data_IF_331586361382
#
_entry.id   IF_331586361382
#
_cell.length_a   1.000
_cell.length_b   1.000
_cell.length_c   1.000
_cell.angle_alpha   90.00
_cell.angle_beta   90.00
_cell.angle_gamma   90.00
#
_symmetry.space_group_name_H-M   'P 1'
#
loop_
_entity.id
_entity.type
_entity.pdbx_description
1 polymer ?
#
# COMPACT_ATOMS: atom_id res chain seq x y z
N UNK A 1 -33.66 20.42 -55.53
CA UNK A 1 -32.69 20.78 -54.26
C UNK A 1 -33.12 19.59 -53.35
N UNK A 2 -32.18 19.00 -53.26
CA UNK A 2 -32.18 17.17 -52.61
C UNK A 2 -31.58 17.58 -50.97
N UNK A 3 -32.19 17.11 -50.16
CA UNK A 3 -32.14 17.30 -48.49
C UNK A 3 -31.33 16.22 -48.19
N UNK A 4 -29.97 16.53 -48.03
CA UNK A 4 -29.16 15.23 -47.61
C UNK A 4 -29.30 15.22 -45.81
N UNK A 5 -29.91 14.20 -45.51
CA UNK A 5 -30.32 14.02 -43.67
C UNK A 5 -29.32 13.64 -43.33
N UNK A 6 -28.06 13.92 -42.51
CA UNK A 6 -26.83 13.29 -42.16
C UNK A 6 -27.45 12.01 -41.13
N UNK A 7 -27.53 11.18 -40.83
CA UNK A 7 -27.21 10.39 -39.53
C UNK A 7 -25.97 10.17 -38.89
N UNK A 8 -26.28 10.35 -37.54
CA UNK A 8 -25.63 10.78 -36.52
C UNK A 8 -25.43 9.12 -36.09
N UNK A 9 -24.38 8.64 -36.34
CA UNK A 9 -24.15 7.27 -35.77
C UNK A 9 -23.39 7.92 -34.28
N UNK A 10 -24.47 7.24 -32.90
CA UNK A 10 -24.48 7.07 -31.87
C UNK A 10 -23.19 6.10 -31.66
N UNK A 11 -22.35 6.33 -31.45
CA UNK A 11 -21.56 5.13 -30.48
C UNK A 11 -22.11 4.79 -29.36
N UNK A 12 -22.11 3.76 -29.23
CA UNK A 12 -22.89 3.39 -27.44
C UNK A 12 -21.53 3.15 -27.41
N UNK A 13 -20.84 3.48 -25.97
CA UNK A 13 -19.84 3.15 -25.26
C UNK A 13 -20.36 1.93 -24.39
N UNK A 14 -20.47 0.70 -25.23
CA UNK A 14 -20.24 -0.47 -23.92
C UNK A 14 -19.70 -0.35 -22.83
N UNK A 15 -20.23 0.04 -21.44
CA UNK A 15 -19.22 -0.05 -20.18
C UNK A 15 -19.33 -1.64 -20.21
N UNK A 16 -17.99 -1.60 -20.06
CA UNK A 16 -17.50 -2.95 -19.55
C UNK A 16 -17.86 -3.24 -18.12
N UNK A 17 -18.26 -4.43 -17.80
CA UNK A 17 -18.72 -4.82 -16.43
C UNK A 17 -17.88 -5.48 -15.56
N UNK A 18 -17.54 -4.85 -14.31
CA UNK A 18 -16.48 -4.64 -13.77
C UNK A 18 -17.16 -5.48 -12.42
N UNK A 19 -16.46 -6.44 -11.83
CA UNK A 19 -16.44 -6.86 -10.39
C UNK A 19 -15.39 -6.44 -9.28
N UNK A 20 -15.86 -6.30 -8.51
CA UNK A 20 -15.48 -6.02 -7.27
C UNK A 20 -14.54 -7.20 -6.61
N UNK A 21 -13.06 -7.04 -6.43
CA UNK A 21 -12.50 -8.56 -6.04
C UNK A 21 -11.38 -7.77 -4.96
N UNK A 22 -10.70 -8.89 -4.33
CA UNK A 22 -9.66 -8.79 -2.68
C UNK A 22 -8.81 -9.31 -4.18
N UNK A 23 -7.51 -8.77 -3.96
CA UNK A 23 -5.68 -9.76 -4.05
C UNK A 23 -5.13 -8.97 -2.56
N UNK A 24 -4.94 -9.99 -2.07
CA UNK A 24 -3.85 -10.38 -1.04
C UNK A 24 -2.94 -11.16 -1.42
N UNK A 25 -1.94 -11.18 0.00
CA UNK A 25 -0.41 -11.97 -0.17
C UNK A 25 -0.39 -12.95 1.18
N UNK A 26 -0.29 -13.69 1.47
CA UNK A 26 0.24 -14.40 1.96
C UNK A 26 2.13 -14.92 2.28
N UNK A 27 2.55 -14.06 3.00
CA UNK A 27 4.11 -14.23 3.46
C UNK A 27 4.40 -15.60 3.93
N UNK A 28 3.84 -16.50 4.45
CA UNK A 28 4.09 -17.75 5.13
C UNK A 28 4.43 -18.90 3.61
N UNK A 29 3.47 -18.58 2.82
CA UNK A 29 2.97 -19.71 1.68
C UNK A 29 4.11 -18.64 0.24
N UNK A 30 4.10 -17.94 0.90
CA UNK A 30 4.48 -16.71 -0.55
C UNK A 30 3.73 -16.55 -1.82
N UNK A 31 2.52 -16.65 -1.73
CA UNK A 31 1.39 -16.71 -2.78
C UNK A 31 0.24 -15.56 -2.76
N UNK A 32 -0.32 -15.40 -3.90
CA UNK A 32 -0.97 -14.29 -4.47
C UNK A 32 -2.57 -14.56 -4.53
N UNK A 33 -3.04 -14.37 -3.82
CA UNK A 33 -4.88 -14.42 -3.49
C UNK A 33 -5.43 -13.67 -4.24
N UNK A 34 -7.27 -14.14 -4.75
CA UNK A 34 -7.94 -13.07 -5.08
C UNK A 34 -9.34 -13.62 -4.47
N UNK A 35 -10.27 -12.97 -3.94
CA UNK A 35 -11.24 -13.45 -3.20
C UNK A 35 -12.37 -12.20 -4.01
N UNK A 36 -13.62 -12.75 -3.85
CA UNK A 36 -14.93 -11.80 -3.88
C UNK A 36 -14.87 -10.66 -2.36
N UNK A 37 -15.52 -9.48 -1.93
CA UNK A 37 -15.02 -8.68 -0.82
C UNK A 37 -16.29 -9.75 -0.09
N UNK A 38 -16.80 -10.45 -0.07
CA UNK A 38 -17.43 -11.15 0.94
C UNK A 38 -16.99 -12.73 1.70
N UNK A 39 -15.70 -12.67 0.44
CA UNK A 39 -14.65 -14.08 0.97
C UNK A 39 -14.88 -15.02 -0.25
N UNK A 40 -16.01 -14.93 -0.65
CA UNK A 40 -16.16 -16.21 -1.56
C UNK A 40 -15.39 -16.08 -2.84
N UNK A 41 -15.84 -17.04 -3.49
CA UNK A 41 -14.74 -17.80 -5.07
C UNK A 41 -13.25 -16.95 -4.56
N UNK A 42 -12.26 -18.10 -3.49
CA UNK A 42 -11.41 -17.67 -2.83
C UNK A 42 -10.45 -18.55 -3.95
N UNK A 43 -9.50 -17.81 -4.41
CA UNK A 43 -8.22 -18.41 -5.86
C UNK A 43 -6.98 -18.53 -5.24
N UNK A 44 -6.15 -19.17 -5.36
CA UNK A 44 -4.57 -18.74 -5.51
C UNK A 44 -4.46 -18.47 -6.64
N UNK A 45 -4.19 -17.27 -7.31
CA UNK A 45 -3.92 -16.72 -8.78
C UNK A 45 -2.23 -17.19 -8.38
N UNK A 46 -1.39 -16.77 -7.99
CA UNK A 46 0.27 -17.59 -8.26
C UNK A 46 0.55 -18.05 -7.08
N UNK A 47 0.89 -19.32 -7.03
CA UNK A 47 0.63 -20.44 -6.46
C UNK A 47 2.01 -20.20 -5.65
N UNK A 48 3.74 -19.84 -5.56
CA UNK A 48 4.71 -20.43 -5.08
C UNK A 48 5.79 -19.41 -5.49
N UNK A 49 6.86 -19.55 -4.87
CA UNK A 49 8.15 -19.13 -5.02
C UNK A 49 8.69 -17.82 -4.75
N UNK A 50 7.51 -17.34 -4.22
CA UNK A 50 7.47 -15.58 -3.59
C UNK A 50 8.08 -15.65 -1.94
N UNK A 51 9.46 -14.93 -2.29
CA UNK A 51 10.21 -14.82 -0.41
C UNK A 51 8.93 -13.65 0.24
N UNK A 52 8.49 -13.51 1.33
CA UNK A 52 7.65 -12.91 1.93
C UNK A 52 7.46 -12.15 1.14
N UNK A 53 6.59 -12.23 0.37
CA UNK A 53 5.68 -10.90 -0.16
C UNK A 53 4.42 -10.42 0.52
N UNK A 54 4.72 -8.65 0.27
CA UNK A 54 4.15 -7.56 1.26
C UNK A 54 3.30 -6.83 0.94
N UNK A 55 3.84 -5.59 -0.03
CA UNK A 55 2.76 -4.86 -0.47
C UNK A 55 1.91 -5.19 -2.13
N UNK A 56 1.30 -4.80 -2.25
CA UNK A 56 -0.02 -5.48 -3.40
C UNK A 56 -0.70 -4.17 -4.22
N UNK A 57 -0.62 -3.63 -5.51
CA UNK A 57 -1.40 -2.79 -6.09
C UNK A 57 -1.91 -3.28 -7.33
N UNK A 58 -3.21 -2.85 -7.62
CA UNK A 58 -3.78 -3.30 -8.95
C UNK A 58 -3.71 -2.21 -10.18
N UNK A 59 -3.57 -2.06 -11.07
CA UNK A 59 -3.79 -1.41 -12.59
C UNK A 59 -5.04 -1.50 -13.28
N UNK A 60 -6.17 -1.45 -12.82
CA UNK A 60 -7.13 -1.88 -13.38
C UNK A 60 -7.54 -1.91 -15.21
N UNK A 61 -6.63 -0.28 -15.48
CA UNK A 61 -6.73 -0.11 -16.74
C UNK A 61 -5.88 -0.73 -17.63
N UNK A 62 -4.91 -1.37 -17.11
CA UNK A 62 -4.12 -1.95 -17.94
C UNK A 62 -3.96 -3.52 -17.49
N UNK A 63 -5.08 -4.29 -16.57
CA UNK A 63 -5.03 -5.73 -16.56
C UNK A 63 -4.47 -6.46 -15.57
N UNK A 64 -3.82 -5.56 -14.45
CA UNK A 64 -2.19 -5.81 -14.24
C UNK A 64 -2.12 -6.04 -12.39
N UNK A 65 -1.93 -6.85 -11.56
CA UNK A 65 -1.17 -6.58 -10.45
C UNK A 65 0.38 -6.38 -10.02
N UNK A 66 0.71 -5.48 -9.10
CA UNK A 66 2.14 -5.46 -8.85
C UNK A 66 2.30 -6.14 -7.27
N UNK A 67 3.56 -6.66 -7.06
CA UNK A 67 3.84 -6.66 -5.17
C UNK A 67 5.01 -6.92 -5.02
N UNK A 68 5.38 -6.62 -4.13
CA UNK A 68 6.26 -6.83 -3.27
C UNK A 68 7.09 -8.26 -2.87
N UNK A 69 8.35 -8.30 -3.06
CA UNK A 69 8.83 -9.70 -2.09
C UNK A 69 9.89 -9.03 -1.44
N UNK A 70 9.70 -9.33 -0.04
CA UNK A 70 11.07 -8.70 0.90
C UNK A 70 12.31 -9.51 0.77
N UNK A 71 12.30 -10.64 0.40
CA UNK A 71 13.80 -11.60 0.30
C UNK A 71 14.18 -11.84 1.78
N UNK A 72 15.41 -11.88 1.66
CA UNK A 72 16.13 -12.10 3.01
C UNK A 72 16.70 -11.02 3.73
N UNK A 73 15.95 -10.31 4.27
CA UNK A 73 16.58 -9.79 5.30
C UNK A 73 17.78 -8.77 5.25
N UNK A 74 18.94 -9.74 5.39
CA UNK A 74 20.15 -9.75 4.96
C UNK A 74 20.83 -9.95 3.64
N UNK A 75 20.02 -10.37 2.90
CA UNK A 75 20.69 -10.55 1.43
C UNK A 75 20.36 -9.30 0.45
N UNK A 76 20.13 -8.41 0.19
CA UNK A 76 19.62 -7.21 -0.46
C UNK A 76 19.35 -7.95 -1.72
N UNK A 77 18.08 -9.16 -1.41
CA UNK A 77 17.80 -9.61 -2.85
C UNK A 77 15.87 -9.46 -2.78
N UNK A 78 15.41 -8.46 -2.30
CA UNK A 78 14.51 -7.62 -2.56
C UNK A 78 14.01 -7.89 -3.86
N UNK A 79 12.73 -7.85 -4.21
CA UNK A 79 12.19 -7.46 -6.08
C UNK A 79 10.87 -6.96 -6.06
N UNK A 80 10.18 -6.78 -6.99
CA UNK A 80 8.77 -6.34 -7.24
C UNK A 80 8.77 -7.06 -8.73
N UNK A 81 7.51 -7.77 -8.47
CA UNK A 81 6.85 -8.73 -9.30
C UNK A 81 5.41 -7.75 -9.98
N UNK A 82 5.51 -8.45 -11.14
CA UNK A 82 3.72 -8.01 -12.03
C UNK A 82 3.53 -9.30 -12.49
N UNK A 83 2.00 -9.67 -12.94
CA UNK A 83 1.58 -10.36 -13.44
C UNK A 83 0.00 -10.06 -14.04
N UNK A 84 -0.45 -10.64 -14.84
CA UNK A 84 -2.02 -10.53 -14.86
C UNK A 84 -3.25 -10.91 -14.00
N UNK A 85 -4.27 -10.14 -14.06
CA UNK A 85 -5.33 -10.65 -12.82
C UNK A 85 -5.43 -12.24 -12.52
N UNK A 86 -5.39 -13.31 -14.03
CA UNK A 86 -5.76 -14.70 -13.62
C UNK A 86 -4.08 -15.03 -12.77
N UNK A 87 -2.88 -14.45 -12.59
CA UNK A 87 -1.94 -14.78 -12.15
C UNK A 87 -0.73 -15.07 -13.26
N UNK A 88 -1.09 -15.06 -14.62
CA UNK A 88 -0.29 -15.55 -15.60
C UNK A 88 0.83 -14.38 -16.16
N UNK A 89 1.81 -14.57 -16.65
CA UNK A 89 2.86 -13.58 -17.55
C UNK A 89 3.62 -12.96 -16.27
N UNK A 90 4.12 -13.61 -15.18
CA UNK A 90 4.50 -12.93 -13.80
C UNK A 90 6.00 -12.92 -14.19
N UNK A 91 6.53 -11.87 -13.94
CA UNK A 91 7.62 -10.70 -14.39
C UNK A 91 8.39 -10.42 -13.26
N UNK A 92 9.50 -9.80 -13.32
CA UNK A 92 10.03 -9.09 -12.25
C UNK A 92 10.35 -7.67 -12.73
N UNK A 93 9.38 -6.22 -12.11
CA UNK A 93 9.50 -5.47 -12.42
C UNK A 93 11.21 -4.51 -12.29
N UNK A 94 11.33 -4.81 -10.60
CA UNK A 94 12.58 -4.41 -9.88
C UNK A 94 13.01 -5.71 -9.70
N UNK A 95 13.93 -6.21 -10.76
CA UNK A 95 14.93 -7.27 -10.32
C UNK A 95 15.58 -7.05 -8.83
N UNK A 96 15.80 -8.81 -8.21
CA UNK A 96 16.81 -8.79 -6.67
C UNK A 96 18.36 -7.53 -7.11
N UNK A 97 18.16 -7.35 -5.96
CA UNK A 97 19.78 -6.36 -5.39
C UNK A 97 19.08 -4.93 -5.98
N UNK A 98 18.56 -4.15 -6.84
CA UNK A 98 17.70 -3.22 -6.90
C UNK A 98 17.13 -2.56 -5.86
N UNK A 99 16.57 -3.13 -4.92
CA UNK A 99 15.83 -2.64 -3.85
C UNK A 99 16.20 -3.55 -2.76
N UNK A 100 16.26 -3.62 -1.71
CA UNK A 100 16.96 -4.30 -0.09
C UNK A 100 15.70 -4.86 0.57
N UNK A 101 14.67 -4.44 0.63
CA UNK A 101 13.41 -4.49 1.46
C UNK A 101 11.96 -4.72 1.44
N UNK A 102 11.59 -4.63 -0.07
CA UNK A 102 10.48 -3.63 -0.24
C UNK A 102 9.24 -4.14 0.30
N UNK A 103 8.55 -3.31 0.86
CA UNK A 103 7.44 -3.31 1.62
C UNK A 103 6.18 -2.92 1.19
N UNK A 104 5.74 -2.34 1.96
CA UNK A 104 4.11 -1.36 0.77
C UNK A 104 4.55 -0.68 -0.21
N UNK A 105 3.32 -0.92 -1.37
CA UNK A 105 4.21 0.03 -2.94
C UNK A 105 2.04 0.57 -2.90
N UNK A 106 2.65 1.75 -3.79
CA UNK A 106 1.62 2.80 -4.38
C UNK A 106 1.56 2.49 -6.08
N UNK A 107 0.44 2.52 -6.79
CA UNK A 107 0.29 2.94 -8.35
C UNK A 107 0.49 4.70 -8.05
N UNK A 108 0.72 5.53 -9.05
CA UNK A 108 0.38 6.24 -9.95
C UNK A 108 -0.28 5.79 -11.86
N UNK A 109 -0.78 5.73 -11.79
CA UNK A 109 -1.18 5.47 -13.08
C UNK A 109 -1.34 6.83 -13.72
N UNK A 110 -1.12 7.75 -13.40
CA UNK A 110 -1.74 8.84 -14.67
C UNK A 110 0.14 9.24 -14.70
N UNK A 111 1.27 8.94 -13.80
CA UNK A 111 2.77 9.27 -14.57
C UNK A 111 3.07 8.00 -14.93
N UNK A 112 2.22 6.59 -14.37
CA UNK A 112 2.70 5.46 -14.73
C UNK A 112 4.07 5.37 -14.12
N UNK A 113 4.39 5.33 -12.82
CA UNK A 113 4.88 5.01 -12.12
C UNK A 113 4.45 4.55 -10.48
N UNK A 114 5.25 3.24 -10.19
CA UNK A 114 5.20 2.55 -8.93
C UNK A 114 6.36 2.96 -7.42
N UNK A 115 5.98 3.34 -6.98
CA UNK A 115 6.50 3.96 -5.24
C UNK A 115 6.44 2.95 -4.49
N UNK A 116 7.18 2.50 -3.63
CA UNK A 116 7.41 1.73 -2.08
C UNK A 116 8.77 2.17 -1.07
N UNK A 117 8.39 1.63 0.01
CA UNK A 117 9.22 2.07 1.06
C UNK A 117 10.12 0.48 0.78
N UNK A 118 11.13 0.91 1.10
CA UNK A 118 12.46 -0.17 1.15
C UNK A 118 12.88 -0.65 2.86
N UNK A 119 12.51 -1.18 3.58
CA UNK A 119 12.81 -1.31 4.94
C UNK A 119 13.83 -1.38 5.22
N UNK A 120 15.07 -1.85 5.22
CA UNK A 120 16.14 -2.27 5.42
C UNK A 120 17.09 -1.73 4.58
N UNK A 121 16.34 -1.41 3.61
CA UNK A 121 17.19 0.17 2.72
C UNK A 121 17.50 1.55 2.90
N UNK A 122 16.18 1.29 4.42
CA UNK A 122 15.90 2.95 5.02
C UNK A 122 15.65 3.69 3.86
N UNK A 123 14.82 3.80 3.15
CA UNK A 123 14.27 4.31 2.31
C UNK A 123 12.83 4.38 1.32
N UNK A 124 12.43 5.59 0.83
CA UNK A 124 11.65 5.79 0.25
C UNK A 124 11.59 5.27 -1.59
N UNK A 125 11.37 4.25 -2.40
CA UNK A 125 11.87 4.75 -3.50
C UNK A 125 10.82 4.64 -4.90
N UNK A 126 11.08 4.74 -6.24
CA UNK A 126 9.78 5.45 -7.22
C UNK A 126 10.52 4.39 -8.61
N UNK A 127 10.35 3.84 -9.47
CA UNK A 127 10.30 3.28 -10.84
C UNK A 127 9.35 3.82 -11.88
N UNK A 128 9.67 3.44 -13.01
CA UNK A 128 8.40 3.41 -14.11
C UNK A 128 8.00 1.91 -13.87
N UNK A 129 6.49 1.69 -14.32
CA UNK A 129 5.69 0.54 -14.36
C UNK A 129 6.52 -0.28 -15.29
N UNK A 130 7.34 -0.32 -16.30
CA UNK A 130 8.30 -1.01 -16.57
C UNK A 130 9.33 -1.38 -16.03
N UNK A 131 9.74 -0.97 -14.82
CA UNK A 131 11.20 -1.32 -14.00
C UNK A 131 12.53 -0.30 -14.41
N UNK A 132 12.22 0.86 -15.20
CA UNK A 132 13.44 1.62 -15.70
C UNK A 132 13.38 2.70 -15.04
N UNK A 133 14.56 3.53 -14.56
CA UNK A 133 14.30 4.86 -13.71
C UNK A 133 13.70 4.23 -12.11
N UNK A 134 14.55 3.73 -11.59
CA UNK A 134 14.58 3.13 -10.27
C UNK A 134 15.41 4.47 -9.36
N UNK A 135 14.97 5.09 -8.65
CA UNK A 135 15.50 6.35 -8.12
C UNK A 135 14.92 6.22 -6.64
N UNK A 136 15.83 6.51 -5.54
CA UNK A 136 15.49 7.18 -4.45
C UNK A 136 14.83 8.31 -4.06
N UNK A 137 13.80 8.56 -3.14
CA UNK A 137 13.06 9.77 -3.78
C UNK A 137 13.32 10.16 -1.72
N UNK A 138 13.69 9.42 -1.11
CA UNK A 138 13.46 9.52 0.78
C UNK A 138 14.89 8.85 1.04
N UNK A 139 15.95 9.54 1.49
CA UNK A 139 16.82 8.61 2.43
C UNK A 139 16.90 8.89 3.66
N UNK A 140 16.64 7.98 4.63
CA UNK A 140 16.43 7.91 6.14
C UNK A 140 17.92 7.64 6.58
N UNK A 141 18.96 7.45 5.84
CA UNK A 141 19.92 6.50 6.30
C UNK A 141 20.93 7.46 7.24
N UNK A 142 20.45 8.75 6.71
CA UNK A 142 21.53 10.19 7.74
C UNK A 142 23.15 9.52 7.37
N UNK A 143 23.57 8.98 5.93
CA UNK A 143 24.67 8.89 5.79
C UNK A 143 25.15 7.16 6.31
N UNK A 144 24.37 6.57 6.93
CA UNK A 144 24.78 4.87 6.99
C UNK A 144 23.76 4.18 6.80
N UNK A 145 24.16 4.17 5.27
CA UNK A 145 23.66 2.69 4.59
C UNK A 145 23.87 1.47 4.61
N UNK A 146 24.32 0.96 6.29
CA UNK A 146 24.27 -0.47 6.65
C UNK A 146 23.04 -0.88 6.54
N UNK A 147 23.01 -2.11 5.88
CA UNK A 147 21.24 -2.14 5.73
C UNK A 147 20.80 -2.39 7.10
N UNK A 148 19.89 -2.17 7.75
CA UNK A 148 18.74 -2.93 8.61
C UNK A 148 19.55 -1.94 10.25
N UNK A 149 20.24 -1.34 10.03
CA UNK A 149 21.16 -1.15 11.38
C UNK A 149 20.43 -0.13 12.47
N UNK A 150 19.58 1.05 11.78
CA UNK A 150 18.44 1.47 12.87
C UNK A 150 17.28 1.30 12.38
N UNK A 151 16.72 0.56 13.11
CA UNK A 151 15.34 0.40 13.04
C UNK A 151 14.09 1.40 12.87
N UNK A 152 14.36 2.94 14.24
CA UNK A 152 14.16 4.10 13.63
C UNK A 152 13.86 4.64 12.72
N UNK A 153 14.58 4.55 11.11
CA UNK A 153 14.59 4.52 10.29
C UNK A 153 13.81 4.20 8.84
N UNK A 154 13.24 2.77 9.29
CA UNK A 154 12.75 1.96 8.06
C UNK A 154 11.37 2.23 7.79
N UNK A 155 11.51 2.73 6.42
CA UNK A 155 9.96 3.13 6.00
C UNK A 155 9.24 1.71 5.59
N UNK A 156 8.40 1.96 5.70
CA UNK A 156 7.27 0.66 5.60
C UNK A 156 6.13 0.61 5.00
N UNK A 157 5.16 2.01 5.14
CA UNK A 157 4.06 1.90 4.45
C UNK A 157 4.10 3.06 3.40
N UNK A 158 3.19 3.33 2.57
CA UNK A 158 3.25 4.41 1.90
C UNK A 158 2.07 4.61 1.16
N UNK A 159 1.60 5.87 1.05
CA UNK A 159 0.45 6.59 0.09
C UNK A 159 0.87 7.84 -0.99
N UNK A 160 -0.19 8.01 -1.50
CA UNK A 160 -0.12 9.22 -2.18
C UNK A 160 -0.95 10.08 -2.74
N UNK A 161 -0.66 11.10 -2.58
CA UNK A 161 -1.77 11.96 -3.23
C UNK A 161 -1.56 13.14 -4.24
N UNK A 162 -1.55 12.37 -5.62
CA UNK A 162 -0.79 12.67 -7.14
C UNK A 162 -1.51 14.01 -7.35
N UNK A 163 -2.62 14.18 -6.55
CA UNK A 163 -3.26 15.62 -7.62
C UNK A 163 -2.45 16.89 -6.53
N UNK A 164 -2.12 16.48 -5.56
CA UNK A 164 -1.45 17.52 -4.42
C UNK A 164 0.14 17.29 -4.89
N UNK A 165 0.59 16.25 -5.37
CA UNK A 165 2.18 15.94 -5.29
C UNK A 165 2.62 15.64 -4.30
N UNK A 166 2.05 15.11 -3.14
CA UNK A 166 2.47 14.49 -2.35
C UNK A 166 2.41 12.79 -2.19
N UNK A 167 3.66 12.61 -1.38
CA UNK A 167 3.63 11.25 -0.77
C UNK A 167 3.78 10.93 0.88
N UNK A 168 2.97 9.93 1.46
CA UNK A 168 3.03 9.68 3.01
C UNK A 168 3.75 8.54 3.23
N UNK A 169 4.35 8.64 4.37
CA UNK A 169 4.99 6.72 4.78
C UNK A 169 5.21 6.86 5.95
N UNK A 170 5.16 5.42 6.51
CA UNK A 170 5.34 4.98 7.75
C UNK A 170 6.82 5.08 8.35
N UNK A 171 6.99 5.12 9.30
CA UNK A 171 8.48 4.76 10.05
C UNK A 171 8.10 3.82 11.17
N UNK A 172 7.84 2.95 11.16
CA UNK A 172 7.59 1.88 12.49
C UNK A 172 7.86 1.89 13.84
N UNK A 173 9.66 2.41 13.84
CA UNK A 173 9.93 2.31 15.02
C UNK A 173 10.67 0.81 15.37
N UNK A 174 11.14 1.14 16.65
CA UNK A 174 11.40 -0.48 17.41
C UNK A 174 9.86 -1.21 17.94
N UNK A 175 10.20 -2.62 17.98
CA UNK A 175 8.82 -2.74 18.42
C UNK A 175 8.45 -3.04 19.69
N UNK A 176 7.21 -2.32 20.11
CA UNK A 176 6.33 -1.53 20.43
C UNK A 176 7.12 -0.52 21.82
N UNK A 177 8.08 0.37 21.12
CA UNK A 177 8.77 1.62 21.29
C UNK A 177 8.26 2.56 21.51
N UNK A 178 6.70 2.49 20.96
CA UNK A 178 5.90 3.97 21.12
C UNK A 178 6.74 4.99 20.32
N UNK A 179 7.57 4.75 19.47
CA UNK A 179 8.61 5.85 18.29
C UNK A 179 7.92 5.71 17.08
N UNK A 180 7.50 5.17 17.01
CA UNK A 180 6.38 4.91 15.15
C UNK A 180 5.99 6.12 15.01
N UNK A 181 6.14 6.68 13.63
CA UNK A 181 5.55 8.19 12.96
C UNK A 181 5.25 7.89 11.62
N UNK A 182 4.87 9.09 11.05
CA UNK A 182 4.22 9.54 10.03
C UNK A 182 4.75 10.85 9.34
N UNK A 183 4.90 10.37 7.57
CA UNK A 183 6.08 11.40 8.06
C UNK A 183 4.53 12.03 5.90
N UNK A 184 4.86 13.23 5.82
CA UNK A 184 4.51 13.36 3.97
C UNK A 184 6.08 14.63 3.26
N UNK A 185 6.21 14.27 2.22
CA UNK A 185 6.57 14.94 1.45
C UNK A 185 5.97 15.26 0.11
N UNK A 186 6.95 16.57 -0.84
CA UNK A 186 6.52 16.37 -2.03
C UNK A 186 7.21 15.04 -2.95
N UNK A 187 5.62 14.41 -4.39
CA UNK A 187 6.53 13.32 -4.60
C UNK A 187 7.79 13.59 -5.57
N UNK A 188 8.31 14.95 -5.78
CA UNK A 188 9.74 15.25 -6.64
C UNK A 188 10.58 16.21 -5.35
N UNK A 189 11.48 15.40 -5.58
CA UNK A 189 12.88 16.27 -4.81
C UNK A 189 12.90 17.57 -5.34
N UNK A 190 12.86 18.54 -4.36
CA UNK A 190 13.02 19.95 -4.28
C UNK A 190 14.15 19.97 -5.03
N UNK A 191 14.35 21.36 -5.76
CA UNK A 191 15.21 21.62 -6.91
C UNK A 191 16.60 22.09 -6.10
N UNK A 192 17.38 21.45 -6.28
CA UNK A 192 18.86 21.42 -5.51
C UNK A 192 19.19 20.93 -4.48
N UNK A 193 17.88 20.26 -3.94
CA UNK A 193 18.19 19.18 -2.89
C UNK A 193 18.46 17.51 -3.47
N UNK A 194 18.92 16.50 -2.43
CA UNK A 194 18.67 15.02 -2.99
C UNK A 194 17.84 14.50 -2.02
N UNK A 195 17.84 13.08 -2.00
CA UNK A 195 16.78 12.24 -1.33
C UNK A 195 17.00 12.50 0.36
N UNK A 196 18.30 12.31 0.32
CA UNK A 196 19.37 12.51 1.65
C UNK A 196 19.31 14.07 2.37
N UNK A 197 18.99 15.13 1.82
CA UNK A 197 18.74 16.52 2.53
C UNK A 197 17.46 17.21 1.95
N UNK A 198 17.05 16.55 1.75
CA UNK A 198 15.67 17.19 1.19
C UNK A 198 14.99 18.07 2.46
N UNK A 199 14.40 19.21 2.55
CA UNK A 199 13.59 19.83 3.18
C UNK A 199 12.37 19.87 3.70
N UNK A 200 11.96 19.58 2.71
CA UNK A 200 10.23 19.24 2.73
C UNK A 200 9.48 18.40 3.35
N UNK A 201 10.42 17.72 3.90
CA UNK A 201 9.77 16.46 5.10
C UNK A 201 9.23 17.58 5.58
N UNK A 202 7.53 16.36 6.45
CA UNK A 202 6.91 17.23 7.25
C UNK A 202 6.50 15.68 8.31
N UNK A 203 6.62 16.17 9.56
CA UNK A 203 6.25 14.45 10.87
C UNK A 203 4.73 15.57 11.13
N UNK A 204 3.76 14.16 10.71
CA UNK A 204 2.44 14.59 10.93
C UNK A 204 2.07 13.84 12.17
N UNK A 205 2.71 12.77 12.51
CA UNK A 205 2.45 11.98 13.37
C UNK A 205 3.09 11.10 14.45
N UNK A 206 3.58 11.13 15.75
CA UNK A 206 5.13 10.62 16.24
C UNK A 206 3.75 9.73 17.42
N UNK A 207 5.14 9.38 18.08
CA UNK A 207 4.93 8.11 19.05
C UNK A 207 3.26 7.61 19.17
N UNK A 208 3.62 6.75 17.96
CA UNK A 208 2.68 5.74 17.66
C UNK A 208 3.36 4.44 17.89
N UNK A 209 2.57 3.62 18.28
CA UNK A 209 2.78 1.74 18.62
C UNK A 209 4.27 1.32 17.45
N UNK A 210 3.11 0.99 16.05
CA UNK A 210 4.16 0.22 15.51
C UNK A 210 3.09 0.62 14.22
N UNK A 211 2.99 1.92 13.62
CA UNK A 211 2.46 1.91 11.94
C UNK A 211 2.60 1.23 11.11
N UNK A 212 2.61 0.55 10.37
CA UNK A 212 2.86 -0.11 9.14
C UNK A 212 2.10 0.10 7.86
N UNK A 213 1.00 -0.26 7.17
CA UNK A 213 0.62 0.23 6.07
C UNK A 213 -0.37 1.46 6.12
N UNK A 214 -0.74 2.27 5.07
CA UNK A 214 -1.34 3.74 5.50
C UNK A 214 -2.30 3.90 4.04
N UNK A 215 -3.28 4.41 3.95
CA UNK A 215 -4.38 4.79 2.90
C UNK A 215 -4.80 6.24 2.97
N UNK A 216 -4.94 6.63 1.98
CA UNK A 216 -5.92 7.76 2.26
C UNK A 216 -7.14 8.23 1.38
N UNK A 217 -8.43 8.72 2.42
CA UNK A 217 -9.17 9.49 1.86
C UNK A 217 -9.14 10.60 1.19
N UNK A 218 -8.79 10.90 -0.02
CA UNK A 218 -8.15 11.95 -0.14
C UNK A 218 -9.65 13.13 -0.30
N UNK A 219 -11.26 12.82 -0.27
CA UNK A 219 -12.25 13.62 -0.50
C UNK A 219 -12.51 14.12 1.10
N UNK A 220 -12.44 13.01 2.34
CA UNK A 220 -12.12 13.68 3.30
C UNK A 220 -11.10 14.27 3.47
N UNK A 221 -10.14 14.05 3.20
CA UNK A 221 -8.88 14.50 3.98
C UNK A 221 -8.44 14.06 5.10
N UNK A 222 -8.77 12.46 5.50
CA UNK A 222 -8.38 11.64 6.09
C UNK A 222 -7.18 10.55 6.30
N UNK A 223 -6.29 10.39 6.46
CA UNK A 223 -5.17 9.31 6.56
C UNK A 223 -5.81 7.75 7.70
N UNK A 224 -5.75 6.60 7.13
CA UNK A 224 -5.99 5.67 7.63
C UNK A 224 -4.93 4.74 7.53
N UNK A 225 -4.31 4.07 8.93
CA UNK A 225 -3.17 3.45 8.62
C UNK A 225 -3.69 1.88 9.70
N UNK A 226 -3.05 0.71 9.61
CA UNK A 226 -2.45 -0.02 10.79
C UNK A 226 -1.98 -0.03 11.69
N UNK A 227 -1.74 -0.16 12.75
CA UNK A 227 -0.76 -0.62 13.58
C UNK A 227 -0.32 -2.00 14.49
N UNK A 228 0.45 -2.16 14.54
CA UNK A 228 1.06 -3.56 14.80
C UNK A 228 1.08 -3.59 16.50
N UNK A 229 1.68 -2.70 16.97
CA UNK A 229 1.92 -2.67 18.50
C UNK A 229 1.16 -3.41 19.13
N UNK A 230 1.56 -3.50 20.49
CA UNK A 230 0.93 -4.20 21.58
C UNK A 230 -0.29 -3.31 21.95
N UNK A 231 -1.29 -3.92 22.23
CA UNK A 231 -3.09 -3.60 22.88
C UNK A 231 -2.56 -2.58 23.91
N UNK A 232 -3.35 -1.37 24.51
CA UNK A 232 -4.44 -1.14 23.94
C UNK A 232 -4.10 -0.50 22.66
N UNK A 233 -3.38 0.50 22.38
CA UNK A 233 -2.90 1.49 20.97
C UNK A 233 -2.40 0.92 20.11
N UNK A 234 -2.06 -0.68 19.97
CA UNK A 234 -1.71 -1.49 18.66
C UNK A 234 -2.14 -2.53 18.24
N UNK A 235 -2.34 -3.47 17.54
CA UNK A 235 -3.14 -4.20 16.74
C UNK A 235 -4.12 -3.48 16.71
N UNK A 236 -4.28 -2.09 15.62
CA UNK A 236 -5.54 -1.24 15.79
C UNK A 236 -5.51 -1.04 14.03
N UNK A 237 -6.65 -0.12 13.62
CA UNK A 237 -6.56 0.43 12.51
C UNK A 237 -7.00 1.94 13.16
N UNK A 238 -6.46 3.28 12.79
CA UNK A 238 -6.21 4.36 13.33
C UNK A 238 -6.93 5.02 11.95
N UNK A 239 -7.38 6.19 12.78
CA UNK A 239 -7.80 7.59 11.87
C UNK A 239 -7.12 8.46 11.89
N UNK A 240 -6.90 9.65 10.85
CA UNK A 240 -6.17 11.11 11.85
C UNK A 240 -6.41 11.71 10.51
N UNK A 241 -6.65 13.17 10.38
CA UNK A 241 -6.70 14.51 9.66
C UNK A 241 -5.42 13.92 8.50
N UNK A 242 -5.29 14.11 6.75
CA UNK A 242 -4.29 14.58 6.37
C UNK A 242 -2.98 15.61 7.00
N UNK A 243 -3.81 16.73 7.50
CA UNK A 243 -3.52 17.92 7.77
C UNK A 243 -3.87 18.59 8.77
N UNK A 244 -2.83 17.48 10.02
CA UNK A 244 -2.93 18.18 11.57
C UNK A 244 -2.51 19.32 12.01
N UNK A 245 -3.51 20.24 12.80
CA UNK A 245 -2.99 21.46 13.23
C UNK A 245 -1.65 21.18 13.95
N UNK A 246 -0.72 22.28 13.93
CA UNK A 246 0.13 22.00 14.19
C UNK A 246 0.60 22.93 15.89
N UNK A 247 0.99 21.98 16.71
CA UNK A 247 1.03 22.87 18.13
C UNK A 247 -0.21 22.26 19.39
N UNK A 248 -0.29 22.89 20.29
CA UNK A 248 -0.85 22.52 21.23
C UNK A 248 -2.32 21.72 21.51
N UNK A 249 -2.53 22.22 20.06
CA UNK A 249 -3.88 21.24 19.40
C UNK A 249 -4.15 20.19 18.59
N UNK A 250 -2.56 19.12 18.80
CA UNK A 250 -2.29 18.08 18.19
C UNK A 250 -3.95 17.31 18.04
N UNK A 251 -4.48 17.12 17.40
CA UNK A 251 -5.61 15.75 16.73
C UNK A 251 -5.50 14.37 16.97
N UNK A 252 -5.48 13.99 17.73
CA UNK A 252 -5.23 12.59 18.48
C UNK A 252 -5.58 11.80 17.47
N UNK A 253 -4.91 10.75 16.50
CA UNK A 253 -5.68 9.98 15.70
C UNK A 253 -6.85 9.01 16.91
N UNK A 254 -7.75 8.63 16.23
CA UNK A 254 -9.06 7.81 16.58
C UNK A 254 -8.48 6.11 15.90
N UNK A 255 -9.12 5.02 17.15
CA UNK A 255 -8.75 3.72 16.93
C UNK A 255 -10.33 3.58 15.84
N UNK A 256 -10.15 3.77 14.98
CA UNK A 256 -11.68 2.70 14.51
C UNK A 256 -11.83 1.16 14.56
N UNK A 257 -10.81 0.08 14.53
CA UNK A 257 -10.73 -0.81 14.55
C UNK A 257 -9.76 -1.58 15.67
N UNK A 258 -9.68 -2.68 16.38
CA UNK A 258 -8.95 -2.75 17.27
C UNK A 258 -9.03 -4.52 17.35
N UNK A 259 -8.05 -5.17 18.12
CA UNK A 259 -8.11 -6.85 17.89
C UNK A 259 -7.88 -7.73 16.75
N UNK A 260 -6.79 -6.83 15.80
CA UNK A 260 -6.45 -7.42 15.28
C UNK A 260 -5.04 -8.19 15.66
N UNK A 261 -4.44 -9.46 15.06
CA UNK A 261 -3.48 -9.69 15.93
C UNK A 261 -2.06 -9.97 14.46
N UNK A 262 -1.86 -8.67 14.93
CA UNK A 262 -0.20 -7.90 14.41
C UNK A 262 -0.54 -7.80 12.65
N UNK A 263 -1.49 -6.41 12.78
CA UNK A 263 -2.27 -6.01 11.52
C UNK A 263 -1.23 -5.04 10.74
N UNK A 264 -1.26 -5.89 9.05
CA UNK A 264 -0.59 -5.58 8.26
C UNK A 264 -1.21 -4.65 6.90
N UNK A 265 -1.65 -5.15 6.29
CA UNK A 265 -2.63 -3.93 5.25
C UNK A 265 -3.76 -3.65 5.57
N UNK A 266 -3.72 -2.63 4.55
CA UNK A 266 -5.28 -2.05 4.83
C UNK A 266 -5.71 -1.85 2.94
N UNK A 267 -7.16 -1.67 3.02
CA UNK A 267 -7.18 -1.52 1.55
C UNK A 267 -8.78 -0.73 1.97
N UNK A 268 -9.04 0.59 0.86
CA UNK A 268 -10.61 1.14 0.90
C UNK A 268 -11.43 1.00 -0.25
N UNK A 269 -12.41 0.68 0.16
CA UNK A 269 -13.56 0.50 -0.91
C UNK A 269 -14.09 2.14 -0.43
N UNK A 270 -13.84 3.14 -0.48
CA UNK A 270 -14.33 4.96 -0.75
C UNK A 270 -15.68 4.68 -1.07
N UNK A 271 -16.13 4.07 -2.62
CA UNK A 271 -17.30 4.60 -2.98
C UNK A 271 -18.30 3.72 -2.43
N UNK A 272 -18.11 2.20 -1.64
CA UNK A 272 -18.81 1.49 -0.74
C UNK A 272 -18.64 2.00 1.00
N UNK A 273 -17.85 2.83 1.19
CA UNK A 273 -17.93 3.29 2.77
C UNK A 273 -17.28 2.32 3.76
N UNK A 274 -16.26 1.32 2.84
CA UNK A 274 -15.70 0.24 3.53
C UNK A 274 -13.81 -0.08 3.57
N UNK A 275 -13.73 -0.76 4.43
CA UNK A 275 -12.28 -0.97 4.58
C UNK A 275 -12.04 -2.56 4.88
N UNK A 276 -11.15 -3.34 4.12
CA UNK A 276 -10.35 -4.72 4.43
C UNK A 276 -8.67 -4.40 4.90
N UNK A 277 -8.88 -5.59 5.54
CA UNK A 277 -8.15 -5.64 6.77
C UNK A 277 -7.46 -6.72 7.05
N UNK A 278 -5.64 -6.82 6.60
CA UNK A 278 -5.19 -8.34 7.31
C UNK A 278 -4.20 -8.73 8.19
N UNK A 279 -3.69 -9.49 8.85
CA UNK A 279 -3.03 -9.57 10.01
C UNK A 279 -2.51 -11.04 9.56
N UNK A 280 -0.87 -10.98 10.66
CA UNK A 280 -0.50 -12.31 10.46
C UNK A 280 -0.90 -13.29 11.21
N UNK A 281 -2.76 -13.25 11.91
CA UNK A 281 -3.00 -13.95 12.47
C UNK A 281 -3.53 -14.74 10.78
N UNK A 282 -3.65 -14.16 9.85
CA UNK A 282 -4.33 -14.96 8.91
C UNK A 282 -5.95 -14.49 8.62
N UNK A 283 -5.97 -13.71 9.54
CA UNK A 283 -7.66 -13.35 9.12
C UNK A 283 -7.88 -11.67 8.11
N UNK A 284 -8.94 -11.98 7.41
CA UNK A 284 -9.20 -10.71 6.60
C UNK A 284 -10.63 -10.14 7.48
N UNK A 285 -10.21 -8.60 7.45
CA UNK A 285 -11.86 -8.20 8.30
C UNK A 285 -12.26 -7.27 7.06
N UNK A 286 -13.43 -7.08 6.75
CA UNK A 286 -14.56 -6.00 6.92
C UNK A 286 -14.88 -5.21 8.01
N UNK A 287 -14.99 -3.68 7.97
CA UNK A 287 -15.73 -2.72 8.41
C UNK A 287 -16.53 -1.80 7.72
N UNK A 288 -16.91 -0.82 8.40
CA UNK A 288 -17.04 0.57 7.88
C UNK A 288 -15.92 1.37 7.77
N UNK A 289 -15.87 2.86 6.84
CA UNK A 289 -14.86 3.29 7.54
C UNK A 289 -15.00 4.14 8.96
N UNK A 290 -15.84 3.88 9.64
CA UNK A 290 -15.73 4.16 11.00
C UNK A 290 -15.56 3.25 12.14
N UNK A 291 -15.60 1.91 11.63
CA UNK A 291 -15.18 1.22 12.39
C UNK A 291 -16.56 0.15 12.79
N UNK A 292 -17.71 0.95 12.02
CA UNK A 292 -18.58 0.10 12.82
C UNK A 292 -18.96 -1.63 11.55
N UNK A 293 -20.24 -2.11 12.03
CA UNK A 293 -20.07 -3.70 10.86
C UNK A 293 -19.23 -3.86 10.93
N UNK A 294 -18.42 -4.33 11.54
CA UNK A 294 -17.24 -5.25 11.38
C UNK A 294 -17.48 -6.91 11.48
N UNK A 295 -16.86 -7.15 10.28
CA UNK A 295 -17.25 -8.88 10.07
C UNK A 295 -15.48 -9.39 9.71
N UNK A 296 -15.36 -10.79 9.72
CA UNK A 296 -14.36 -11.90 9.42
C UNK A 296 -14.73 -12.40 7.82
N UNK A 297 -13.61 -12.20 7.32
CA UNK A 297 -14.21 -12.18 5.97
C UNK A 297 -13.71 -13.47 5.30
N UNK A 298 -12.14 -13.80 5.55
CA UNK A 298 -11.63 -15.06 5.60
C UNK A 298 -10.68 -15.19 7.43
N UNK A 299 -10.63 -16.57 7.18
CA UNK A 299 -9.71 -17.13 8.72
C UNK A 299 -8.60 -18.01 7.65
N UNK A 300 -7.67 -18.13 8.89
CA UNK A 300 -6.82 -19.29 8.81
C UNK A 300 -5.85 -19.14 7.27
N UNK A 301 -5.66 -18.10 6.85
CA UNK A 301 -5.35 -18.27 5.12
C UNK A 301 -3.61 -18.25 5.38
N UNK A 302 -3.27 -18.39 6.47
CA UNK A 302 -1.61 -18.02 6.77
C UNK A 302 -1.52 -16.79 7.62
N UNK A 303 -0.02 -16.33 7.00
CA UNK A 303 0.83 -14.99 7.54
C UNK A 303 -0.07 -13.67 6.56
N UNK A 304 -0.83 -13.15 6.26
CA UNK A 304 -1.67 -12.30 5.52
C UNK A 304 -0.43 -10.70 5.91
N UNK A 305 -0.63 -10.47 4.71
CA UNK A 305 0.37 -8.91 4.80
C UNK A 305 -0.82 -7.49 3.72
N UNK A 306 -0.25 -7.48 2.58
CA UNK A 306 -0.88 -6.77 1.56
C UNK A 306 -1.96 -6.94 0.94
N UNK A 307 -3.10 -6.23 1.15
CA UNK A 307 -4.59 -6.44 0.46
C UNK A 307 -4.73 -4.96 -0.13
N UNK A 308 -5.51 -5.11 -1.22
CA UNK A 308 -6.15 -4.18 -2.46
C UNK A 308 -7.52 -4.64 -2.34
N UNK A 309 -8.33 -3.38 -2.42
CA UNK A 309 -9.59 -3.66 -3.44
C UNK A 309 -9.57 -3.16 -4.50
N UNK A 310 -10.04 -3.51 -5.53
CA UNK A 310 -10.38 -2.85 -6.98
C UNK A 310 -11.46 -3.71 -7.69
N UNK A 311 -12.15 -2.52 -8.78
CA UNK A 311 -13.00 -3.46 -9.60
C UNK A 311 -12.04 -3.58 -11.10
N UNK A 312 -12.63 -4.75 -11.31
CA UNK A 312 -11.66 -5.45 -11.90
C UNK A 312 -12.71 -5.52 -12.90
N UNK A 313 -12.05 -5.63 -14.68
CA UNK A 313 -13.31 -6.18 -15.90
C UNK A 313 -13.74 -7.05 -15.53
N UNK A 314 -14.82 -8.00 -15.52
CA UNK A 314 -15.83 -8.74 -14.86
C UNK A 314 -15.09 -10.08 -16.14
N UNK A 315 -14.71 -11.46 -15.89
CA UNK A 315 -14.33 -12.24 -16.29
C UNK A 315 -15.64 -12.67 -17.57
N UNK A 316 -15.57 -12.88 -18.75
CA UNK A 316 -16.07 -13.71 -19.32
C UNK A 316 -16.15 -14.78 -19.47
#
# INVERSE_FOLDING_TARGET
>A
MAVTTSKSKIRRTVEKSTTARLFFLSASSGQVFSANPDGSDLKVIVSEGRRLPDGIVVNSGAGHLYWTNMGNPTANDGSIERADFDGKNVTHIVPPGATFTPKQLQLDEKNRKLYWCDREGMRVMRANLDGSKIETLIDTSEGDARPGKDIKKWCVGIALDVEAGKLYWTQKGPDNAGEGRIFRANLEIPKGQTAANRKDIELLYENLPEPIDLELDLANRTIYWTDRGDPPSGNTVNRAPMDPVQGNGKQKPEIVFDHLMEGIGIALDLKGGRMFLTDLGGSIYSANLDGSNRKTVLAAEGNLTGIVYAEVPAAH
#
